data_IF_834359180382
#
_entry.id   IF_834359180382
#
_cell.length_a   1.000
_cell.length_b   1.000
_cell.length_c   1.000
_cell.angle_alpha   90.00
_cell.angle_beta   90.00
_cell.angle_gamma   90.00
#
_symmetry.space_group_name_H-M   'P 1'
#
loop_
_entity.id
_entity.type
_entity.pdbx_description
1 polymer ?
#
# COMPACT_ATOMS: atom_id res chain seq x y z
N UNK A 1 -12.90 -9.36 1.02
CA UNK A 1 -11.87 -8.94 1.43
C UNK A 1 -11.39 -7.48 0.92
N UNK A 2 -11.54 -6.32 1.39
CA UNK A 2 -11.16 -5.64 0.62
C UNK A 2 -9.65 -4.97 0.82
N UNK A 3 -8.57 -4.59 -0.43
CA UNK A 3 -6.97 -5.04 -0.21
C UNK A 3 -7.07 -3.28 -1.13
N UNK A 4 -6.30 -2.35 -0.50
CA UNK A 4 -5.63 -1.04 -0.63
C UNK A 4 -4.14 -1.03 -1.43
N UNK A 5 -4.17 -1.33 -2.43
CA UNK A 5 -2.69 -1.25 -2.52
C UNK A 5 -2.02 -0.10 -3.48
N UNK A 6 -1.26 0.59 -2.29
CA UNK A 6 -0.68 1.71 -2.71
C UNK A 6 1.03 1.70 -2.94
N UNK A 7 1.38 2.61 -4.05
CA UNK A 7 3.19 2.47 -4.37
C UNK A 7 2.90 3.75 -2.96
N UNK A 8 4.19 3.89 -2.97
CA UNK A 8 4.72 4.83 -1.48
C UNK A 8 4.84 6.47 -2.89
N UNK A 9 4.46 7.15 -2.05
CA UNK A 9 5.07 8.71 -2.74
C UNK A 9 6.05 9.55 -3.23
N UNK A 10 6.07 10.23 -4.28
CA UNK A 10 7.41 10.46 -5.01
C UNK A 10 8.74 10.67 -3.87
N UNK A 11 9.41 10.16 -4.19
CA UNK A 11 10.94 10.70 -3.41
C UNK A 11 12.35 11.43 -3.91
N UNK A 12 13.14 11.18 -3.38
CA UNK A 12 13.85 12.64 -3.92
C UNK A 12 15.12 11.20 -4.16
N UNK A 13 15.85 11.39 -5.54
CA UNK A 13 16.55 10.60 -6.63
C UNK A 13 17.66 10.76 -5.21
N UNK A 14 18.73 11.27 -4.62
CA UNK A 14 19.77 11.41 -4.33
C UNK A 14 19.33 11.01 -2.34
N UNK A 15 20.08 10.18 -1.78
CA UNK A 15 20.75 9.82 -0.76
C UNK A 15 21.80 8.23 -0.27
N UNK A 16 22.00 8.51 0.85
CA UNK A 16 23.34 7.73 1.23
C UNK A 16 22.79 6.04 0.50
N UNK A 17 21.97 5.64 0.75
CA UNK A 17 21.63 4.40 -0.33
C UNK A 17 20.21 4.41 -0.93
N UNK A 18 19.42 3.74 -1.69
CA UNK A 18 17.90 3.04 -1.89
C UNK A 18 17.26 3.27 -1.02
N UNK A 19 17.11 2.87 0.38
CA UNK A 19 16.44 2.72 1.32
C UNK A 19 16.36 3.61 2.12
N UNK A 20 17.37 4.73 1.92
CA UNK A 20 17.43 5.67 2.94
C UNK A 20 16.48 6.75 2.19
N UNK A 21 16.26 6.77 0.95
CA UNK A 21 15.56 7.72 0.29
C UNK A 21 14.38 8.42 1.00
N UNK A 22 14.40 9.70 0.97
CA UNK A 22 13.01 10.01 1.70
C UNK A 22 11.76 10.65 0.65
N UNK A 23 11.00 10.94 0.93
CA UNK A 23 9.59 11.59 -0.10
C UNK A 23 10.43 13.35 -0.51
N UNK A 24 9.94 13.47 -1.83
CA UNK A 24 9.88 14.82 -1.91
C UNK A 24 8.85 15.38 -1.46
N UNK A 25 8.92 17.12 -1.54
CA UNK A 25 8.00 17.67 -0.77
C UNK A 25 6.64 17.36 -1.52
N UNK A 26 6.60 17.18 -2.94
CA UNK A 26 5.12 16.45 -3.85
C UNK A 26 4.97 15.04 -3.41
N UNK A 27 5.79 14.29 -2.86
CA UNK A 27 5.30 12.63 -2.45
C UNK A 27 4.83 13.10 -0.94
N UNK A 28 4.77 14.14 -0.23
CA UNK A 28 4.49 14.48 1.03
C UNK A 28 3.11 14.91 0.81
N UNK A 29 2.95 15.45 0.20
CA UNK A 29 1.60 16.49 -0.47
C UNK A 29 0.47 15.21 -0.77
N UNK A 30 1.40 14.72 -1.52
CA UNK A 30 0.35 13.66 -2.42
C UNK A 30 0.29 12.10 -1.30
N UNK A 31 0.68 12.30 -0.64
CA UNK A 31 0.60 10.62 0.31
C UNK A 31 -0.31 11.52 1.96
N UNK A 32 -0.38 12.78 1.83
CA UNK A 32 -1.36 13.41 2.55
C UNK A 32 -3.27 13.61 1.82
N UNK A 33 -2.45 14.03 0.34
CA UNK A 33 -4.21 13.73 -0.30
C UNK A 33 -4.61 12.61 -0.58
N UNK A 34 -4.08 11.35 -0.65
CA UNK A 34 -4.67 10.00 -0.72
C UNK A 34 -4.69 9.55 0.65
N UNK A 35 -4.14 9.98 2.05
CA UNK A 35 -4.63 9.65 3.37
C UNK A 35 -6.56 10.40 3.09
N UNK A 36 -6.64 11.85 2.82
CA UNK A 36 -8.27 12.16 3.10
C UNK A 36 -9.14 10.81 2.17
N UNK A 37 -8.87 10.71 0.73
CA UNK A 37 -9.53 10.18 -0.07
C UNK A 37 -9.68 8.55 0.54
N UNK A 38 -8.67 8.09 1.42
CA UNK A 38 -8.54 6.56 1.85
C UNK A 38 -9.77 6.87 3.20
N UNK A 39 -9.38 7.75 3.85
CA UNK A 39 -10.62 7.90 4.89
C UNK A 39 -11.64 8.41 4.55
N UNK A 40 -12.22 8.89 3.37
CA UNK A 40 -13.64 9.02 2.43
C UNK A 40 -14.00 7.91 2.34
N UNK A 41 -13.26 6.94 1.15
CA UNK A 41 -13.84 5.91 0.78
C UNK A 41 -13.70 4.48 1.49
N UNK A 42 -12.49 4.26 2.41
CA UNK A 42 -12.96 2.82 3.31
C UNK A 42 -12.90 3.14 4.77
N UNK A 43 -12.65 4.66 5.28
CA UNK A 43 -12.99 5.04 6.65
C UNK A 43 -12.43 4.42 7.41
N UNK A 44 -11.88 2.71 7.56
CA UNK A 44 -10.74 2.40 8.62
C UNK A 44 -10.11 1.39 8.36
N UNK A 45 -9.12 0.95 8.82
CA UNK A 45 -8.62 -0.79 8.06
C UNK A 45 -7.74 -1.16 9.59
N UNK A 46 -8.38 -2.59 9.11
CA UNK A 46 -8.49 -3.75 10.42
C UNK A 46 -6.76 -4.07 10.23
N UNK A 47 -5.77 -3.78 9.19
CA UNK A 47 -4.40 -4.49 9.20
C UNK A 47 -4.01 -3.04 7.90
N UNK A 48 -2.68 -2.84 8.49
CA UNK A 48 -1.78 -1.65 7.59
C UNK A 48 -0.32 -2.51 7.41
N UNK A 49 0.01 -3.07 6.30
CA UNK A 49 1.38 -3.42 6.09
C UNK A 49 2.27 -2.17 5.63
N UNK A 50 3.21 -1.73 5.95
CA UNK A 50 4.40 -0.81 5.29
C UNK A 50 5.43 -1.48 5.02
N UNK A 51 6.23 -0.85 4.01
CA UNK A 51 7.18 -1.63 3.54
C UNK A 51 8.67 -1.14 4.24
N UNK A 52 9.44 -1.71 4.92
CA UNK A 52 10.71 -1.43 5.99
C UNK A 52 11.23 0.11 5.17
N UNK A 53 11.45 0.36 3.78
CA UNK A 53 12.26 1.46 3.54
C UNK A 53 11.36 3.32 4.05
N UNK A 54 12.42 3.71 3.77
CA UNK A 54 11.92 5.61 4.70
C UNK A 54 10.92 5.76 3.93
N UNK A 55 10.81 5.94 1.83
CA UNK A 55 9.37 6.47 1.81
C UNK A 55 8.59 5.91 1.51
N UNK A 56 8.45 4.72 2.19
CA UNK A 56 7.25 3.97 2.22
C UNK A 56 6.70 4.12 3.46
N UNK A 57 7.24 4.64 4.84
CA UNK A 57 7.04 4.90 6.20
C UNK A 57 6.74 6.16 6.18
N UNK A 58 7.47 6.81 5.67
CA UNK A 58 6.94 8.38 5.36
C UNK A 58 5.42 8.44 4.89
N UNK A 59 5.52 7.87 3.76
CA UNK A 59 4.31 7.93 3.20
C UNK A 59 2.92 7.35 4.03
N UNK A 60 3.23 6.12 5.30
CA UNK A 60 2.47 5.50 5.92
C UNK A 60 2.21 6.88 6.90
N UNK A 61 3.00 7.33 7.26
CA UNK A 61 2.67 8.79 8.31
C UNK A 61 1.84 9.97 8.10
N UNK A 62 2.33 10.32 6.98
CA UNK A 62 1.42 11.14 6.40
C UNK A 62 -0.15 10.83 5.78
N UNK A 63 -0.45 9.16 5.28
CA UNK A 63 -1.37 9.08 5.83
C UNK A 63 -2.19 8.82 7.00
N UNK A 64 -1.28 8.22 8.13
CA UNK A 64 -1.75 8.09 9.32
C UNK A 64 -2.42 9.12 10.47
N UNK A 65 -1.37 10.41 10.18
CA UNK A 65 -1.96 11.79 10.58
C UNK A 65 -3.14 12.29 9.97
N UNK A 66 -3.56 11.97 8.81
CA UNK A 66 -5.13 12.02 8.60
C UNK A 66 -6.01 11.20 9.51
N UNK A 67 -6.06 9.87 9.46
CA UNK A 67 -6.32 8.80 10.33
C UNK A 67 -6.43 9.29 11.69
N UNK A 68 -5.76 10.44 12.40
CA UNK A 68 -5.43 11.10 13.82
C UNK A 68 -4.94 9.59 14.10
N UNK A 69 -3.75 9.31 14.04
CA UNK A 69 -2.71 8.13 14.45
C UNK A 69 -3.59 6.77 14.78
N UNK A 70 -4.83 6.83 14.57
CA UNK A 70 -5.61 5.59 14.93
C UNK A 70 -4.92 4.19 13.99
N UNK A 71 -4.26 4.55 12.69
CA UNK A 71 -3.62 3.06 12.52
C UNK A 71 -2.19 2.59 12.46
N UNK A 72 -1.90 3.31 13.64
CA UNK A 72 -0.24 2.74 14.26
C UNK A 72 -0.49 1.41 15.20
N UNK A 73 -1.40 1.31 15.98
CA UNK A 73 -1.64 -0.42 16.51
C UNK A 73 -2.07 -1.39 15.51
N UNK A 74 -2.49 -0.93 14.21
CA UNK A 74 -2.90 -1.64 13.30
C UNK A 74 -1.81 -2.01 12.25
N UNK A 75 -0.70 -1.18 12.11
CA UNK A 75 0.37 -0.83 11.02
C UNK A 75 1.50 -2.05 11.22
N UNK A 76 1.94 -3.04 10.67
CA UNK A 76 2.80 -3.83 10.89
C UNK A 76 4.28 -3.19 9.48
N UNK A 77 5.07 -3.27 10.15
CA UNK A 77 6.97 -3.04 9.15
C UNK A 77 6.86 -4.58 8.64
N UNK A 78 6.81 -4.89 6.92
CA UNK A 78 6.97 -6.04 6.65
C UNK A 78 8.12 -5.97 5.46
N UNK A 79 9.43 -6.64 5.75
CA UNK A 79 10.52 -6.97 5.00
C UNK A 79 10.20 -7.63 3.22
N UNK A 80 9.28 -8.30 3.39
CA UNK A 80 8.31 -8.59 2.32
C UNK A 80 7.82 -8.01 1.11
N UNK A 81 7.97 -6.93 1.52
CA UNK A 81 6.95 -5.74 0.57
C UNK A 81 7.75 -4.97 0.47
N UNK A 82 8.69 -4.53 0.19
CA UNK A 82 10.13 -4.49 -0.34
C UNK A 82 9.91 -4.80 -2.42
N UNK A 83 10.86 -3.78 -2.66
CA UNK A 83 10.75 -4.05 -4.17
C UNK A 83 11.12 -5.17 -4.40
N UNK A 84 11.70 -5.57 -3.68
CA UNK A 84 12.49 -7.08 -4.10
C UNK A 84 11.51 -8.25 -3.31
N UNK A 85 10.58 -8.30 -2.97
CA UNK A 85 9.57 -9.04 -2.42
C UNK A 85 8.79 -9.88 -3.44
N UNK A 86 8.12 -11.22 -3.06
CA UNK A 86 7.55 -11.97 -3.90
C UNK A 86 5.82 -11.62 -4.03
N UNK A 87 5.37 -11.67 -4.81
CA UNK A 87 3.90 -11.08 -4.51
C UNK A 87 3.13 -12.19 -4.46
N UNK A 88 3.40 -13.67 -4.38
CA UNK A 88 3.47 -15.23 -4.10
C UNK A 88 2.96 -14.97 -2.17
N UNK A 89 4.03 -14.75 -1.78
CA UNK A 89 4.08 -14.58 -0.55
C UNK A 89 3.45 -13.54 0.14
N UNK A 90 2.72 -12.49 -0.80
CA UNK A 90 2.08 -11.28 -0.05
C UNK A 90 0.75 -12.06 -0.14
N UNK A 91 0.65 -12.50 -1.37
CA UNK A 91 -1.20 -12.59 -1.25
C UNK A 91 -1.31 -14.60 -0.17
N UNK A 92 0.00 -15.19 -0.08
CA UNK A 92 -0.43 -16.00 0.80
C UNK A 92 -0.49 -15.50 2.31
N UNK A 93 -0.09 -14.20 2.34
CA UNK A 93 -0.24 -14.22 4.09
C UNK A 93 -1.24 -13.10 3.71
N UNK A 94 -1.77 -12.60 2.52
CA UNK A 94 -3.22 -11.72 3.09
C UNK A 94 -4.38 -13.05 2.95
N UNK A 95 -4.13 -14.51 2.14
CA UNK A 95 -4.85 -15.41 2.47
C UNK A 95 -5.46 -16.02 4.41
N UNK A 96 -4.16 -15.53 4.73
CA UNK A 96 -4.13 -15.68 6.71
C UNK A 96 -4.81 -14.81 6.70
N UNK A 97 -4.57 -13.59 6.27
CA UNK A 97 -5.54 -12.66 7.05
C UNK A 97 -6.85 -12.44 7.05
N UNK A 98 -7.41 -13.08 5.43
CA UNK A 98 -8.68 -13.61 5.31
C UNK A 98 -9.48 -14.40 6.39
N UNK A 99 -8.77 -15.60 6.54
CA UNK A 99 -8.90 -16.64 7.17
C UNK A 99 -9.00 -16.04 8.76
N UNK A 100 -8.40 -15.64 9.50
CA UNK A 100 -8.58 -14.36 10.67
C UNK A 100 -10.07 -13.30 10.22
N UNK A 101 -10.96 -13.94 9.31
CA UNK A 101 -11.83 -12.41 9.55
C UNK A 101 -11.53 -10.79 9.00
N UNK A 102 -10.41 -10.54 8.67
CA UNK A 102 -9.77 -9.10 8.39
C UNK A 102 -10.53 -8.95 7.20
N UNK A 103 -11.06 -7.06 6.91
CA UNK A 103 -12.42 -7.42 6.08
C UNK A 103 -11.24 -6.15 5.15
N UNK A 104 -10.58 -5.17 5.93
CA UNK A 104 -9.74 -4.49 4.94
C UNK A 104 -8.24 -3.94 5.51
N UNK A 105 -7.47 -4.02 4.00
CA UNK A 105 -6.34 -4.04 4.17
C UNK A 105 -5.23 -2.55 3.70
N UNK A 106 -4.83 -1.97 3.88
CA UNK A 106 -3.80 -1.35 3.25
C UNK A 106 -2.34 -1.68 3.03
N UNK A 107 -1.83 -1.75 2.34
CA UNK A 107 -0.40 -1.98 1.82
C UNK A 107 0.05 -1.09 1.40
N UNK A 108 1.25 -0.37 1.71
CA UNK A 108 2.61 0.74 1.11
C UNK A 108 3.69 -0.13 1.05
N UNK A 109 3.70 -0.30 -0.31
CA UNK A 109 5.27 -0.87 -1.47
C UNK A 109 5.50 -0.20 -2.52
N UNK A 110 6.24 -0.83 -3.22
CA UNK A 110 6.98 0.07 -4.21
C UNK A 110 6.94 -1.29 -5.49
N UNK A 111 7.36 -0.41 -6.43
CA UNK A 111 7.55 -1.53 -7.95
C UNK A 111 8.83 -2.06 -7.58
N UNK A 112 8.41 -3.16 -8.76
CA UNK A 112 7.59 -3.95 -9.49
C UNK A 112 6.30 -4.28 -8.36
N UNK A 113 6.98 -4.71 -7.37
CA UNK A 113 5.90 -5.79 -6.34
C UNK A 113 4.30 -5.19 -6.08
N UNK A 114 3.81 -3.85 -6.05
CA UNK A 114 2.47 -3.52 -5.89
C UNK A 114 1.63 -3.96 -7.32
N UNK A 115 2.48 -3.83 -8.82
CA UNK A 115 2.00 -4.26 -9.70
C UNK A 115 1.76 -5.97 -10.22
N UNK A 116 2.83 -6.37 -9.29
CA UNK A 116 2.96 -8.01 -9.20
C UNK A 116 2.00 -8.19 -8.05
N UNK A 117 1.55 -7.56 -6.95
CA UNK A 117 0.00 -8.03 -6.37
C UNK A 117 -0.97 -7.69 -7.14
N UNK A 118 -1.01 -7.23 -7.60
CA UNK A 118 -2.55 -6.87 -8.41
C UNK A 118 -2.47 -8.15 -9.28
N UNK A 119 -1.05 -8.35 -10.44
CA UNK A 119 -1.28 -9.57 -11.16
C UNK A 119 -1.77 -10.65 -10.66
N UNK A 120 -0.97 -11.27 -9.12
CA UNK A 120 -1.31 -12.18 -8.74
C UNK A 120 -2.44 -12.50 -8.20
N UNK A 121 -3.37 -11.45 -7.60
CA UNK A 121 -4.78 -11.04 -7.27
C UNK A 121 -5.96 -11.26 -8.13
N UNK A 122 -5.55 -10.67 -8.96
CA UNK A 122 -6.70 -10.76 -10.88
C UNK A 122 -6.02 -10.92 -11.64
N UNK A 123 -5.12 -12.01 -11.69
CA UNK A 123 -4.63 -12.66 -12.72
C UNK A 123 -3.83 -11.96 -14.06
N UNK A 124 -3.98 -10.44 -13.66
CA UNK A 124 -3.47 -9.54 -14.74
C UNK A 124 -3.19 -8.25 -14.11
N UNK A 125 -1.88 -7.52 -14.07
CA UNK A 125 -2.36 -5.73 -13.85
C UNK A 125 -2.47 -5.15 -14.60
N UNK A 126 -3.43 -4.81 -14.67
CA UNK A 126 -4.05 -3.17 -15.16
C UNK A 126 -4.04 -2.16 -14.77
N UNK A 127 -2.87 -2.15 -13.54
CA UNK A 127 -3.01 -0.57 -13.21
C UNK A 127 -1.57 0.02 -13.35
N UNK A 128 -1.75 1.20 -13.83
CA UNK A 128 -0.29 2.06 -13.77
C UNK A 128 0.09 2.97 -12.82
N UNK A 129 0.65 2.28 -12.16
CA UNK A 129 1.14 2.70 -10.25
C UNK A 129 2.32 4.00 -10.71
N UNK A 130 2.15 5.05 -10.64
CA UNK A 130 2.63 6.28 -10.61
C UNK A 130 2.66 6.21 -9.10
N UNK A 131 3.81 7.27 -8.55
CA UNK A 131 4.29 7.50 -7.39
C UNK A 131 2.75 7.58 -6.63
N UNK A 132 2.84 7.62 -5.33
CA UNK A 132 1.17 7.36 -4.54
C UNK A 132 0.20 7.06 -5.13
N UNK A 133 0.27 6.41 -6.01
CA UNK A 133 -1.19 5.52 -7.08
C UNK A 133 -2.05 4.63 -5.76
N UNK A 134 -2.99 4.33 -5.75
CA UNK A 134 -3.77 3.50 -5.01
C UNK A 134 -4.65 2.12 -6.41
N UNK A 135 -4.69 1.21 -5.28
CA UNK A 135 -5.56 0.54 -6.31
C UNK A 135 -6.39 -0.19 -5.33
N UNK A 136 -7.75 -0.43 -5.64
CA UNK A 136 -8.58 -0.75 -4.63
C UNK A 136 -8.81 -2.08 -5.19
N UNK A 137 -8.75 -3.41 -4.64
CA UNK A 137 -9.44 -4.80 -4.86
C UNK A 137 -10.90 -5.22 -4.00
N UNK A 138 -11.26 -5.74 -4.32
CA UNK A 138 -12.61 -6.94 -4.05
C UNK A 138 -11.82 -8.04 -4.00
N UNK A 139 -11.58 -8.78 -2.75
CA UNK A 139 -11.38 -10.29 -2.91
C UNK A 139 -11.77 -11.33 -1.89
N UNK A 140 -12.05 -12.30 -2.79
CA UNK A 140 -13.02 -13.74 -2.25
C UNK A 140 -11.88 -14.41 -1.72
N UNK A 141 -10.99 -14.78 -1.58
CA UNK A 141 -10.08 -15.37 -1.53
C UNK A 141 -9.17 -16.16 -2.70
N UNK A 142 -9.82 -16.40 -3.51
CA UNK A 142 -9.86 -17.02 -5.08
C UNK A 142 -9.69 -16.16 -6.11
N UNK A 143 -10.39 -14.88 -6.06
CA UNK A 143 -9.90 -13.94 -7.51
C UNK A 143 -10.07 -12.50 -6.84
N UNK A 144 -9.10 -12.03 -7.41
CA UNK A 144 -8.98 -10.56 -6.95
C UNK A 144 -10.01 -9.50 -7.96
N UNK A 145 -11.24 -8.42 -7.82
CA UNK A 145 -11.60 -7.41 -8.71
C UNK A 145 -11.05 -6.55 -8.70
N UNK A 146 -10.39 -5.34 -9.13
CA UNK A 146 -10.16 -4.17 -9.27
C UNK A 146 -11.35 -3.27 -9.39
N UNK A 147 -11.80 -2.46 -8.70
CA UNK A 147 -12.58 -1.49 -8.04
C UNK A 147 -12.47 -0.31 -9.01
N UNK A 148 -11.39 0.53 -8.39
CA UNK A 148 -11.04 1.41 -8.84
C UNK A 148 -9.67 1.81 -9.07
N UNK A 149 -9.06 2.63 -9.18
CA UNK A 149 -7.34 3.15 -8.74
C UNK A 149 -7.77 4.91 -8.75
N UNK A 150 -7.01 5.36 -7.59
CA UNK A 150 -6.60 6.61 -7.33
C UNK A 150 -5.58 7.17 -7.61
N UNK A 151 -5.33 8.19 -8.69
CA UNK A 151 -3.75 8.95 -8.98
C UNK A 151 -3.59 9.75 -8.14
N UNK A 152 -2.28 10.33 -7.60
CA UNK A 152 -2.26 11.83 -6.73
C UNK A 152 -2.90 12.53 -7.44
#
# INVERSE_FOLDING_TARGET
>A
MKIFIMRHGEAEMFAKSDKDRTLTEFGEKSSASQGIWLKETAGYFNKVLVSPYIRAKQTFEYINNIFSEQLTERAETWDAITPYGKAEVVVDYLSTLFDEDIKQVLIVSHLPLVGEIVAELCGKNNVSFLPATIAEIDWDAEMGKLIQTKNP
#
